data_IF_738747110036
#
_entry.id   IF_738747110036
#
_cell.length_a   1.000
_cell.length_b   1.000
_cell.length_c   1.000
_cell.angle_alpha   90.00
_cell.angle_beta   90.00
_cell.angle_gamma   90.00
#
_symmetry.space_group_name_H-M   'P 1'
#
loop_
_entity.id
_entity.type
_entity.pdbx_description
1 polymer ?
#
# COMPACT_ATOMS: atom_id res chain seq x y z
N UNK A 1 20.56 3.72 -18.55
CA UNK A 1 20.91 3.73 -17.39
C UNK A 1 19.94 4.27 -16.51
N UNK A 2 18.67 3.85 -16.57
CA UNK A 2 17.88 4.51 -15.60
C UNK A 2 18.19 4.15 -13.99
N UNK A 3 18.66 5.38 -13.44
CA UNK A 3 18.91 5.49 -11.97
C UNK A 3 17.46 5.42 -11.50
N UNK A 4 17.05 4.08 -10.87
CA UNK A 4 15.53 4.00 -10.24
C UNK A 4 15.75 4.39 -8.89
N UNK A 5 15.67 5.54 -8.58
CA UNK A 5 15.70 6.23 -7.46
C UNK A 5 14.77 5.74 -6.76
N UNK A 6 14.73 4.76 -5.54
CA UNK A 6 13.65 4.72 -5.16
C UNK A 6 12.98 5.75 -4.36
N UNK A 7 11.56 5.87 -4.67
CA UNK A 7 10.67 6.80 -3.90
C UNK A 7 10.99 7.01 -2.89
N UNK A 8 11.80 8.00 -2.23
CA UNK A 8 11.76 8.12 -0.48
C UNK A 8 10.79 8.67 0.11
N UNK A 9 10.23 7.14 1.25
CA UNK A 9 9.28 7.29 2.20
C UNK A 9 9.28 8.77 2.16
N UNK A 10 7.67 9.35 2.46
CA UNK A 10 7.88 10.83 3.33
C UNK A 10 7.85 11.15 4.79
N UNK A 11 9.20 12.18 4.69
CA UNK A 11 9.26 12.27 6.32
C UNK A 11 8.60 13.77 6.51
N UNK A 12 7.67 13.53 6.81
CA UNK A 12 6.79 14.66 7.46
C UNK A 12 7.03 15.72 8.12
N UNK A 13 7.37 17.18 7.62
CA UNK A 13 7.68 18.05 8.55
C UNK A 13 6.85 18.58 8.93
N UNK A 14 6.48 19.77 10.04
CA UNK A 14 5.95 20.87 10.38
C UNK A 14 5.12 21.49 9.31
N UNK A 15 6.37 21.88 8.52
CA UNK A 15 5.34 22.69 7.47
C UNK A 15 4.35 22.14 6.54
N UNK A 16 5.04 20.56 6.12
CA UNK A 16 4.06 19.92 5.49
C UNK A 16 2.57 19.28 6.28
N UNK A 17 2.65 19.51 7.51
CA UNK A 17 1.34 19.08 8.06
C UNK A 17 0.59 20.34 7.88
N UNK A 18 1.16 21.93 8.48
CA UNK A 18 0.60 22.77 7.93
C UNK A 18 -0.19 23.04 6.45
N UNK A 19 0.80 23.00 5.52
CA UNK A 19 0.77 22.95 4.11
C UNK A 19 -0.72 21.98 3.49
N UNK A 20 -1.02 21.05 4.12
CA UNK A 20 -1.74 20.13 3.99
C UNK A 20 -3.12 20.37 4.24
N UNK A 21 -3.09 20.48 5.65
CA UNK A 21 -4.48 21.35 6.47
C UNK A 21 -5.29 22.62 5.79
N UNK A 22 -3.91 23.63 5.63
CA UNK A 22 -4.64 24.57 5.07
C UNK A 22 -4.53 24.11 3.87
N UNK A 23 -4.96 23.20 2.93
CA UNK A 23 -5.02 23.56 1.00
C UNK A 23 -6.37 22.81 1.60
N UNK A 24 -6.54 21.36 2.48
CA UNK A 24 -7.95 20.58 2.65
C UNK A 24 -9.39 21.75 3.34
N UNK A 25 -8.42 22.49 4.33
CA UNK A 25 -9.60 23.37 4.56
C UNK A 25 -9.38 24.44 3.90
N UNK A 26 -8.89 25.27 2.71
CA UNK A 26 -9.09 26.06 1.62
C UNK A 26 -10.09 25.14 0.44
N UNK A 27 -10.26 24.10 0.44
CA UNK A 27 -11.10 22.94 -0.93
C UNK A 27 -12.35 22.61 0.12
N UNK A 28 -12.48 22.63 1.31
CA UNK A 28 -13.66 22.26 2.06
C UNK A 28 -14.58 23.75 1.93
N UNK A 29 -14.01 24.61 1.99
CA UNK A 29 -14.09 26.23 2.60
C UNK A 29 -15.23 26.61 0.75
N UNK A 30 -14.21 26.35 -0.40
CA UNK A 30 -15.05 26.75 -1.29
C UNK A 30 -15.96 25.47 -2.03
N UNK A 31 -15.76 24.01 -1.65
CA UNK A 31 -17.12 23.61 -1.54
C UNK A 31 -18.00 23.97 -0.80
N UNK A 32 -18.14 24.29 0.76
CA UNK A 32 -19.45 24.85 1.20
C UNK A 32 -19.73 26.02 0.46
N UNK A 33 -18.85 27.27 0.12
CA UNK A 33 -19.41 28.48 -0.43
C UNK A 33 -20.11 28.31 -2.04
N UNK A 34 -19.82 26.82 -2.75
CA UNK A 34 -20.51 26.46 -3.87
C UNK A 34 -22.02 25.84 -3.16
N UNK A 35 -22.29 25.09 -2.57
CA UNK A 35 -23.20 24.66 -1.81
C UNK A 35 -24.16 25.65 -1.47
N UNK A 36 -23.48 26.43 -1.02
CA UNK A 36 -24.35 28.20 -0.52
C UNK A 36 -24.74 28.55 -1.91
N UNK A 37 -24.56 28.33 -3.09
CA UNK A 37 -24.76 28.92 -4.21
C UNK A 37 -25.49 28.33 -4.89
N UNK A 38 -25.84 26.82 -4.50
CA UNK A 38 -26.81 25.46 -4.90
C UNK A 38 -26.43 25.46 -6.14
N UNK A 39 -24.83 24.82 -6.26
CA UNK A 39 -24.63 23.86 -7.38
C UNK A 39 -24.60 22.75 -7.19
N UNK A 40 -25.70 22.14 -7.79
CA UNK A 40 -26.09 20.71 -7.42
C UNK A 40 -24.89 19.65 -7.44
N UNK A 41 -23.77 19.93 -8.26
CA UNK A 41 -22.73 18.86 -8.50
C UNK A 41 -21.21 19.26 -8.09
N UNK A 42 -21.07 18.58 -6.73
CA UNK A 42 -19.58 19.23 -6.30
C UNK A 42 -19.08 17.92 -5.63
N UNK A 43 -17.86 17.58 -5.49
CA UNK A 43 -17.16 16.96 -4.64
C UNK A 43 -17.22 16.75 -3.18
N UNK A 44 -16.98 15.98 -2.71
CA UNK A 44 -17.10 15.52 -1.18
C UNK A 44 -15.90 16.52 -0.52
N UNK A 45 -16.19 16.83 0.64
CA UNK A 45 -15.46 17.45 1.45
C UNK A 45 -14.25 16.12 1.42
N UNK A 46 -13.09 16.54 1.95
CA UNK A 46 -11.97 16.09 2.27
C UNK A 46 -12.28 15.97 3.85
N UNK A 47 -11.71 14.71 4.42
CA UNK A 47 -11.08 14.83 6.15
C UNK A 47 -9.84 14.75 5.86
N UNK A 48 -9.00 16.00 7.03
CA UNK A 48 -7.90 16.09 6.84
C UNK A 48 -6.73 14.52 7.32
N UNK A 49 -7.27 13.52 8.19
CA UNK A 49 -6.42 12.52 8.85
C UNK A 49 -6.71 11.47 8.12
N UNK A 50 -8.01 11.12 7.14
CA UNK A 50 -7.79 10.36 6.39
C UNK A 50 -6.86 10.60 4.99
N UNK A 51 -7.03 11.74 4.47
CA UNK A 51 -6.23 11.95 3.35
C UNK A 51 -4.71 11.95 3.64
N UNK A 52 -4.46 12.53 4.62
CA UNK A 52 -2.84 12.56 5.09
C UNK A 52 -2.43 10.69 5.73
N UNK A 53 -3.60 10.18 5.80
CA UNK A 53 -2.92 8.54 5.52
C UNK A 53 -3.31 7.75 4.59
N UNK A 54 -3.61 8.71 3.26
CA UNK A 54 -3.08 8.32 1.89
C UNK A 54 -1.96 8.36 0.85
N UNK A 55 -1.09 9.05 2.00
CA UNK A 55 -0.29 9.86 1.21
C UNK A 55 1.13 8.85 2.01
N UNK A 56 1.73 8.58 1.07
CA UNK A 56 2.90 8.03 1.25
C UNK A 56 4.42 8.41 0.78
N UNK A 57 3.90 9.05 -0.03
CA UNK A 57 5.66 9.85 -0.63
C UNK A 57 5.54 11.11 -0.57
N UNK A 58 6.74 12.09 -1.02
CA UNK A 58 6.62 13.61 -1.18
C UNK A 58 5.68 13.67 -2.62
N UNK A 59 6.22 12.53 -3.88
CA UNK A 59 6.16 13.13 -4.72
C UNK A 59 3.75 13.16 -4.67
N UNK A 60 3.65 12.02 -4.21
CA UNK A 60 2.08 12.17 -3.32
C UNK A 60 1.82 13.66 -2.93
N UNK A 61 2.20 13.65 -1.81
CA UNK A 61 1.98 15.09 -0.67
C UNK A 61 1.87 16.26 -2.41
N UNK A 62 2.73 16.36 -3.05
CA UNK A 62 2.72 17.30 -3.56
C UNK A 62 1.56 17.44 -4.80
N UNK A 63 1.11 16.40 -5.66
CA UNK A 63 0.16 15.91 -6.57
C UNK A 63 -1.54 16.19 -5.48
N UNK A 64 -1.48 15.83 -4.28
CA UNK A 64 -2.58 16.47 -3.36
C UNK A 64 -2.61 17.40 -3.31
N UNK A 65 -1.87 18.12 -2.45
CA UNK A 65 -1.51 19.97 -2.96
C UNK A 65 -2.10 20.42 -4.35
N UNK A 66 -1.16 20.14 -4.96
CA UNK A 66 -1.73 20.40 -6.33
C UNK A 66 -3.16 20.11 -6.72
N UNK A 67 -3.57 19.25 -6.72
CA UNK A 67 -4.74 19.01 -6.96
C UNK A 67 -5.98 19.82 -6.00
N UNK A 68 -5.94 19.78 -4.49
CA UNK A 68 -7.03 20.34 -4.14
C UNK A 68 -6.45 22.13 -4.38
N UNK A 69 -5.16 22.74 -4.84
CA UNK A 69 -5.29 24.16 -4.71
C UNK A 69 -6.15 24.29 -6.08
N UNK A 70 -6.10 23.38 -7.18
CA UNK A 70 -6.73 23.38 -8.13
C UNK A 70 -8.07 24.08 -8.52
N UNK A 71 -8.89 22.83 -7.28
CA UNK A 71 -10.23 22.76 -7.52
C UNK A 71 -10.72 24.62 -6.47
N UNK A 72 -9.76 24.95 -5.57
CA UNK A 72 -10.07 25.85 -4.52
C UNK A 72 -9.96 27.35 -5.68
N UNK A 73 -8.90 27.42 -6.47
CA UNK A 73 -8.34 28.53 -6.99
C UNK A 73 -8.50 28.92 -8.34
N UNK A 74 -9.51 27.99 -9.16
CA UNK A 74 -9.62 28.01 -10.54
C UNK A 74 -11.39 27.44 -10.62
N UNK A 75 -12.43 28.51 -11.11
CA UNK A 75 -13.60 28.49 -11.46
C UNK A 75 -14.10 27.70 -12.39
N UNK A 76 -12.95 27.48 -13.29
CA UNK A 76 -13.33 26.19 -14.13
C UNK A 76 -13.33 25.08 -13.84
N UNK A 77 -12.39 24.73 -12.94
CA UNK A 77 -11.96 23.63 -12.22
C UNK A 77 -13.48 22.88 -11.53
N UNK A 78 -14.10 24.24 -11.30
CA UNK A 78 -15.66 24.02 -10.31
C UNK A 78 -17.08 23.52 -11.08
N UNK A 79 -16.94 23.68 -12.29
CA UNK A 79 -17.53 23.68 -13.66
C UNK A 79 -18.25 21.75 -13.45
N UNK A 80 -19.91 22.30 -13.63
CA UNK A 80 -20.27 20.31 -13.72
C UNK A 80 -19.65 20.25 -15.36
N UNK A 81 -19.58 18.76 -15.39
CA UNK A 81 -19.73 18.62 -17.19
C UNK A 81 -20.44 16.87 -16.69
N UNK A 82 -20.84 16.71 -17.52
CA UNK A 82 -22.08 15.67 -18.02
C UNK A 82 -21.18 14.41 -18.63
N UNK A 83 -20.78 13.20 -18.15
CA UNK A 83 -20.18 12.27 -18.62
C UNK A 83 -20.79 11.52 -19.74
N UNK A 84 -20.10 10.64 -21.02
CA UNK A 84 -20.88 9.34 -21.89
C UNK A 84 -22.30 8.76 -21.44
N UNK A 85 -21.48 7.93 -20.06
CA UNK A 85 -22.23 7.59 -19.36
C UNK A 85 -23.68 7.72 -18.47
N UNK A 86 -23.60 9.77 -18.25
CA UNK A 86 -24.67 10.36 -18.36
C UNK A 86 -25.04 10.67 -16.60
N UNK A 87 -23.59 10.85 -15.57
CA UNK A 87 -23.60 11.08 -14.67
C UNK A 87 -22.30 12.43 -14.82
N UNK A 88 -22.97 13.40 -13.71
CA UNK A 88 -22.46 14.78 -13.75
C UNK A 88 -21.42 14.96 -12.43
N UNK A 89 -20.56 14.99 -13.17
CA UNK A 89 -19.21 15.61 -12.24
C UNK A 89 -18.44 16.94 -12.48
N UNK A 90 -17.41 17.07 -11.77
CA UNK A 90 -17.02 18.32 -11.51
C UNK A 90 -15.91 18.48 -12.75
N UNK A 91 -15.45 19.11 -13.95
CA UNK A 91 -14.42 19.47 -14.42
C UNK A 91 -12.92 18.68 -13.01
N UNK A 92 -12.88 19.10 -12.29
CA UNK A 92 -11.81 18.67 -11.19
C UNK A 92 -11.75 17.23 -11.02
N UNK A 93 -12.50 17.05 -10.90
CA UNK A 93 -12.56 15.55 -11.03
C UNK A 93 -12.80 14.38 -11.91
N UNK A 94 -13.20 15.10 -13.09
CA UNK A 94 -12.80 14.37 -14.66
C UNK A 94 -10.97 14.11 -14.51
N UNK A 95 -10.54 15.32 -14.11
CA UNK A 95 -9.47 15.49 -14.64
C UNK A 95 -9.03 14.87 -13.57
N UNK A 96 -9.00 14.41 -12.41
CA UNK A 96 -8.13 13.75 -11.44
C UNK A 96 -8.46 12.29 -11.27
N UNK A 97 -10.13 11.55 -12.04
CA UNK A 97 -10.10 10.40 -12.36
C UNK A 97 -9.15 10.10 -14.08
N UNK A 98 -9.12 10.86 -15.03
CA UNK A 98 -8.31 10.68 -16.06
C UNK A 98 -7.01 10.34 -15.68
N UNK A 99 -6.48 11.15 -15.21
CA UNK A 99 -5.00 10.90 -14.44
C UNK A 99 -4.95 9.71 -13.67
N UNK A 100 -5.61 9.19 -13.34
CA UNK A 100 -6.04 8.30 -12.19
C UNK A 100 -5.64 6.75 -13.13
N UNK A 101 -6.40 6.71 -13.70
CA UNK A 101 -6.99 6.09 -15.17
C UNK A 101 -5.79 5.55 -15.44
N UNK A 102 -5.17 6.77 -16.32
CA UNK A 102 -3.79 6.34 -17.15
C UNK A 102 -2.62 5.60 -16.02
N UNK A 103 -2.55 6.61 -14.87
CA UNK A 103 -1.51 5.47 -14.10
C UNK A 103 -1.64 3.78 -13.73
N UNK A 104 -3.32 3.76 -13.38
CA UNK A 104 -3.20 2.27 -12.80
C UNK A 104 -3.05 1.43 -14.17
N UNK A 105 -3.91 2.28 -16.17
CA UNK A 105 -3.49 1.21 -16.47
C UNK A 105 -1.91 1.19 -17.23
N UNK A 106 -1.42 2.42 -16.81
CA UNK A 106 0.23 1.96 -16.81
C UNK A 106 1.16 0.87 -15.52
N UNK A 107 0.41 0.78 -14.69
CA UNK A 107 0.65 -0.17 -13.71
C UNK A 107 -0.03 -1.15 -14.16
N UNK A 108 -1.31 -1.35 -14.90
CA UNK A 108 -1.53 -2.94 -14.79
C UNK A 108 -0.43 -3.50 -16.11
N UNK A 109 -0.37 -2.24 -17.04
CA UNK A 109 0.65 -3.08 -17.90
C UNK A 109 1.85 -3.52 -17.53
N UNK A 110 2.51 -2.91 -16.57
CA UNK A 110 4.07 -3.29 -16.41
C UNK A 110 3.74 -4.87 -15.27
N UNK A 111 2.42 -4.94 -14.64
CA UNK A 111 2.51 -6.02 -14.47
C UNK A 111 2.14 -7.09 -15.23
N UNK A 112 1.44 -7.19 -16.01
CA UNK A 112 1.24 -8.12 -17.12
C UNK A 112 2.22 -8.21 -17.75
N UNK A 113 3.22 -7.47 -18.16
CA UNK A 113 4.64 -7.64 -18.90
C UNK A 113 5.30 -8.59 -17.47
N UNK A 114 5.53 -8.74 -16.30
CA UNK A 114 6.14 -8.91 -15.86
C UNK A 114 6.15 -10.48 -15.53
N UNK A 115 4.43 -11.16 -15.68
CA UNK A 115 3.68 -12.22 -15.79
C UNK A 115 4.08 -13.03 -16.94
N UNK A 116 4.22 -12.44 -18.08
CA UNK A 116 5.05 -12.90 -19.50
C UNK A 116 6.17 -13.44 -18.99
N UNK A 117 6.58 -12.47 -18.59
CA UNK A 117 8.61 -12.93 -18.69
C UNK A 117 8.61 -13.84 -17.54
N UNK A 118 8.05 -14.54 -16.73
CA UNK A 118 8.08 -15.22 -15.91
C UNK A 118 7.24 -16.30 -16.70
N UNK A 119 7.76 -17.18 -17.49
CA UNK A 119 7.07 -18.62 -17.95
C UNK A 119 5.43 -19.06 -17.18
N UNK A 120 4.59 -18.67 -17.73
CA UNK A 120 3.46 -18.59 -17.03
C UNK A 120 2.59 -20.06 -17.11
N UNK A 121 2.73 -20.67 -15.86
CA UNK A 121 2.07 -21.68 -15.49
C UNK A 121 0.23 -21.37 -15.39
N UNK A 122 -0.79 -21.96 -14.92
CA UNK A 122 -1.68 -22.01 -15.26
C UNK A 122 -2.38 -20.76 -14.47
N UNK A 123 -1.25 -20.78 -12.84
CA UNK A 123 -2.22 -19.58 -11.76
C UNK A 123 -1.42 -18.15 -12.71
N UNK A 124 -0.41 -17.82 -13.54
CA UNK A 124 -0.45 -16.67 -13.95
C UNK A 124 -1.18 -16.41 -15.13
N UNK A 125 -1.87 -17.24 -15.53
CA UNK A 125 -2.39 -17.07 -16.70
C UNK A 125 -4.23 -16.74 -16.14
N UNK A 126 -4.12 -16.82 -15.20
CA UNK A 126 -5.78 -16.50 -14.48
C UNK A 126 -5.26 -14.74 -13.88
N UNK A 127 -3.84 -14.54 -13.29
CA UNK A 127 -4.24 -13.19 -12.52
C UNK A 127 -4.09 -12.02 -14.24
N UNK A 128 -3.04 -12.90 -14.91
CA UNK A 128 -2.93 -12.00 -16.07
C UNK A 128 -4.52 -11.31 -16.89
N UNK A 129 -5.13 -12.79 -17.13
CA UNK A 129 -6.81 -12.36 -17.27
C UNK A 129 -7.24 -11.44 -16.44
N UNK A 130 -7.48 -11.67 -15.35
CA UNK A 130 -8.05 -10.86 -14.17
C UNK A 130 -7.35 -9.05 -14.25
N UNK A 131 -6.07 -9.09 -14.59
CA UNK A 131 -5.38 -7.87 -14.68
C UNK A 131 -5.70 -7.54 -16.07
N UNK A 132 -6.18 -7.80 -17.80
CA UNK A 132 -6.84 -7.36 -18.19
C UNK A 132 -7.81 -7.10 -18.28
N UNK A 133 -8.98 -7.87 -17.55
CA UNK A 133 -10.65 -7.41 -17.09
C UNK A 133 -10.50 -6.51 -16.44
N UNK A 134 -9.56 -5.75 -15.54
CA UNK A 134 -9.53 -5.15 -14.65
C UNK A 134 -8.76 -3.46 -15.55
N UNK A 135 -8.18 -3.80 -16.63
CA UNK A 135 -7.96 -2.92 -17.32
C UNK A 135 -8.77 -2.11 -18.43
N UNK A 136 -9.60 -3.23 -18.71
CA UNK A 136 -10.74 -2.68 -19.76
C UNK A 136 -11.59 -2.24 -18.72
N UNK A 137 -12.33 -2.69 -18.06
CA UNK A 137 -13.18 -1.76 -16.71
C UNK A 137 -13.25 -0.39 -16.48
N UNK A 138 -11.44 -0.07 -16.11
CA UNK A 138 -10.74 0.99 -15.97
C UNK A 138 -10.67 2.07 -17.46
N UNK A 139 -10.63 1.54 -18.66
CA UNK A 139 -10.52 1.97 -19.96
C UNK A 139 -12.09 2.52 -20.28
N UNK A 140 -13.15 1.90 -19.85
CA UNK A 140 -14.36 1.79 -20.21
C UNK A 140 -15.22 2.68 -18.86
N UNK A 141 -14.07 3.65 -17.92
CA UNK A 141 -14.92 4.31 -16.58
C UNK A 141 -16.13 5.33 -16.89
N UNK A 142 -15.54 5.98 -17.83
CA UNK A 142 -16.48 7.14 -18.35
C UNK A 142 -17.50 6.99 -19.19
N UNK A 143 -17.62 5.96 -19.13
CA UNK A 143 -18.91 5.05 -19.72
C UNK A 143 -20.32 4.54 -19.34
N UNK A 144 -19.65 4.68 -18.06
CA UNK A 144 -20.80 3.86 -16.69
C UNK A 144 -21.42 5.28 -15.93
N UNK A 145 -22.34 4.44 -15.56
CA UNK A 145 -23.39 5.41 -14.61
C UNK A 145 -23.66 4.58 -13.76
N UNK A 146 -23.91 5.66 -12.29
CA UNK A 146 -24.53 5.58 -11.25
C UNK A 146 -23.51 4.20 -10.30
N UNK A 147 -24.12 3.76 -9.53
CA UNK A 147 -23.09 2.16 -9.05
C UNK A 147 -22.11 1.77 -9.57
N UNK A 148 -22.25 1.25 -11.32
CA UNK A 148 -20.87 1.52 -11.58
C UNK A 148 -20.07 2.03 -11.81
N UNK A 149 -20.27 3.42 -12.65
CA UNK A 149 -19.37 4.52 -12.33
C UNK A 149 -18.69 4.95 -11.04
N UNK A 150 -19.78 5.15 -10.10
CA UNK A 150 -18.85 4.81 -8.35
C UNK A 150 -18.16 3.67 -7.99
N UNK A 151 -18.24 2.68 -8.23
CA UNK A 151 -17.50 1.93 -7.83
C UNK A 151 -15.91 1.76 -8.49
N UNK A 152 -16.42 1.57 -10.11
CA UNK A 152 -15.05 2.03 -10.80
C UNK A 152 -13.78 3.10 -10.85
N UNK A 153 -14.73 4.32 -10.78
CA UNK A 153 -13.88 5.64 -9.97
C UNK A 153 -13.11 5.35 -8.69
N UNK A 154 -14.07 4.21 -7.77
CA UNK A 154 -13.27 4.26 -6.65
C UNK A 154 -12.03 3.21 -6.88
N UNK A 155 -11.92 2.27 -7.66
CA UNK A 155 -11.40 1.32 -7.69
C UNK A 155 -9.93 1.58 -8.97
N UNK A 156 -10.60 2.89 -10.07
CA UNK A 156 -8.99 3.76 -10.76
C UNK A 156 -8.33 4.35 -9.39
N UNK A 157 -9.07 5.43 -8.29
CA UNK A 157 -8.29 5.95 -7.87
C UNK A 157 -7.62 5.10 -6.75
N UNK A 158 -7.97 3.92 -6.54
CA UNK A 158 -7.02 2.80 -5.59
C UNK A 158 -6.26 2.67 -6.35
N UNK A 159 -6.29 1.76 -7.64
CA UNK A 159 -4.92 1.32 -8.44
C UNK A 159 -4.10 2.66 -9.11
N UNK A 160 -4.32 3.62 -9.57
CA UNK A 160 -4.08 5.11 -9.63
C UNK A 160 -3.41 5.45 -8.45
N UNK A 161 -3.69 5.21 -7.21
CA UNK A 161 -2.86 5.53 -5.76
C UNK A 161 -1.46 4.49 -6.14
N UNK A 162 -1.34 3.42 -5.96
CA UNK A 162 -0.61 2.56 -6.00
C UNK A 162 1.19 2.60 -5.94
N UNK A 163 1.68 3.76 -5.60
CA UNK A 163 3.10 4.04 -5.83
C UNK A 163 3.26 2.14 -5.43
N UNK A 164 4.48 2.18 -6.94
CA UNK A 164 4.91 0.57 -7.12
C UNK A 164 5.92 -0.34 -5.72
N UNK A 165 5.98 1.04 -4.75
CA UNK A 165 6.73 0.26 -3.80
C UNK A 165 6.08 -0.37 -2.96
N UNK A 166 4.46 0.60 -2.27
CA UNK A 166 3.70 0.29 -1.98
C UNK A 166 2.89 -1.12 -2.36
N UNK A 167 2.90 -1.55 -3.59
CA UNK A 167 2.65 -3.21 -4.07
C UNK A 167 3.63 -3.96 -3.83
N UNK A 168 4.88 -3.59 -3.79
CA UNK A 168 6.05 -4.42 -3.66
C UNK A 168 6.28 -5.34 -1.87
N UNK A 169 5.94 -3.77 -1.11
CA UNK A 169 5.91 -4.04 0.45
C UNK A 169 4.29 -4.98 0.87
N UNK A 170 3.47 -4.88 0.06
CA UNK A 170 2.36 -5.47 -0.03
C UNK A 170 1.99 -6.95 0.13
N UNK A 171 3.27 -7.50 -1.36
CA UNK A 171 3.34 -8.86 -1.36
C UNK A 171 3.98 -9.47 -0.95
N UNK A 172 5.47 -8.66 -0.20
CA UNK A 172 6.39 -9.03 0.80
C UNK A 172 5.29 -9.17 2.19
N UNK A 173 4.62 -8.38 2.77
CA UNK A 173 3.93 -8.34 3.47
C UNK A 173 3.15 -9.75 3.82
N UNK A 174 2.33 -10.34 2.99
CA UNK A 174 1.21 -11.34 3.07
C UNK A 174 2.08 -12.30 2.36
N UNK A 175 3.13 -12.27 1.88
CA UNK A 175 3.84 -13.80 2.59
C UNK A 175 4.64 -14.18 3.02
N UNK A 176 5.46 -13.33 3.89
CA UNK A 176 5.68 -12.85 5.25
C UNK A 176 4.58 -13.50 6.14
N UNK A 177 3.87 -12.72 6.29
CA UNK A 177 2.53 -13.38 7.58
C UNK A 177 2.31 -14.87 7.18
N UNK A 178 2.05 -15.03 6.00
CA UNK A 178 1.58 -16.83 5.60
C UNK A 178 2.58 -17.43 6.02
N UNK A 179 4.21 -17.44 5.90
CA UNK A 179 5.19 -17.96 6.74
C UNK A 179 5.08 -17.85 7.87
N UNK A 180 4.99 -16.76 8.64
CA UNK A 180 5.02 -16.73 10.31
C UNK A 180 3.85 -17.86 10.46
N UNK A 181 2.46 -17.84 10.29
CA UNK A 181 1.33 -18.37 10.20
C UNK A 181 1.40 -20.02 10.18
N UNK A 182 2.70 -20.27 9.14
CA UNK A 182 2.48 -21.69 9.01
C UNK A 182 3.85 -22.59 9.93
N UNK A 183 4.96 -21.59 9.98
CA UNK A 183 5.86 -22.63 10.63
C UNK A 183 6.43 -21.94 11.95
N UNK A 184 5.77 -20.87 12.79
CA UNK A 184 6.12 -19.72 13.98
C UNK A 184 5.04 -20.76 14.92
N UNK A 185 3.72 -21.12 14.65
CA UNK A 185 2.22 -20.77 15.14
C UNK A 185 2.61 -21.79 16.46
N UNK A 186 3.93 -23.15 16.46
CA UNK A 186 3.84 -23.74 17.32
C UNK A 186 4.67 -23.34 18.58
N UNK A 187 5.63 -22.03 18.10
CA UNK A 187 6.82 -21.58 19.04
C UNK A 187 5.95 -21.04 20.48
N UNK A 188 6.15 -20.65 21.49
CA UNK A 188 6.48 -19.82 22.68
C UNK A 188 6.53 -18.03 22.20
N UNK A 189 5.63 -17.23 22.40
CA UNK A 189 5.13 -16.03 21.48
C UNK A 189 4.64 -16.00 20.46
N UNK A 190 4.56 -16.85 19.94
CA UNK A 190 3.66 -16.75 18.34
C UNK A 190 2.77 -15.28 18.44
N UNK A 191 1.80 -15.63 19.19
CA UNK A 191 0.10 -15.11 19.33
C UNK A 191 0.84 -13.47 19.93
N UNK A 192 2.27 -13.30 20.48
CA UNK A 192 2.39 -11.51 20.36
C UNK A 192 3.10 -11.04 19.46
N UNK A 193 4.08 -12.31 19.17
CA UNK A 193 4.49 -11.96 17.20
C UNK A 193 3.55 -11.30 16.26
N UNK A 194 2.57 -12.15 16.29
CA UNK A 194 1.28 -11.80 15.20
C UNK A 194 0.40 -10.87 15.28
N UNK A 195 0.24 -10.58 16.39
CA UNK A 195 -0.23 -9.57 17.01
C UNK A 195 0.51 -7.97 16.80
N UNK A 196 2.00 -8.20 17.06
CA UNK A 196 2.80 -6.86 16.78
C UNK A 196 2.67 -6.85 15.46
N UNK A 197 3.14 -7.59 14.53
CA UNK A 197 3.45 -8.01 12.99
C UNK A 197 1.93 -6.70 12.47
N UNK A 198 0.80 -7.51 13.10
CA UNK A 198 -0.46 -7.40 12.34
C UNK A 198 -0.85 -5.80 12.82
N UNK A 199 -0.28 -4.92 13.85
CA UNK A 199 -0.21 -3.75 14.20
C UNK A 199 0.02 -2.77 13.46
N UNK A 200 1.05 -3.24 12.78
CA UNK A 200 2.02 -2.71 11.45
C UNK A 200 0.83 -2.66 10.17
N UNK A 201 -0.55 -1.71 10.50
CA UNK A 201 -1.26 -1.77 9.17
C UNK A 201 -0.23 -1.59 7.42
N UNK A 202 0.38 -0.82 7.91
CA UNK A 202 1.29 -0.35 6.65
C UNK A 202 2.11 -1.24 6.44
N UNK A 203 2.35 -1.76 4.63
CA UNK A 203 2.93 -2.98 4.27
C UNK A 203 4.87 -2.38 4.30
N UNK A 204 4.70 -1.29 3.88
CA UNK A 204 6.08 -0.57 3.73
C UNK A 204 6.80 -0.45 4.87
N UNK A 205 6.15 0.28 6.08
CA UNK A 205 6.45 0.21 7.55
C UNK A 205 6.51 -1.14 7.93
N UNK A 206 5.89 -2.55 7.81
CA UNK A 206 5.99 -3.95 7.83
C UNK A 206 7.12 -4.55 7.20
N UNK A 207 7.66 -4.08 6.12
CA UNK A 207 8.89 -4.57 4.95
C UNK A 207 10.35 -3.81 6.15
N UNK A 208 10.24 -2.55 6.55
CA UNK A 208 10.87 -1.82 6.71
C UNK A 208 11.35 -2.51 8.84
N UNK A 209 10.03 -2.83 9.02
CA UNK A 209 10.32 -2.96 10.65
C UNK A 209 11.10 -4.55 10.13
N UNK A 210 10.67 -5.51 9.64
CA UNK A 210 11.28 -7.25 9.01
C UNK A 210 12.48 -6.50 8.87
N UNK A 211 13.19 -5.83 7.87
CA UNK A 211 14.40 -6.13 7.14
C UNK A 211 15.21 -5.31 8.02
N UNK A 212 14.98 -4.59 9.19
CA UNK A 212 15.94 -4.15 10.28
C UNK A 212 15.82 -4.66 11.56
N UNK A 213 15.31 -5.91 11.70
CA UNK A 213 15.30 -6.73 12.87
C UNK A 213 16.31 -7.66 12.18
N UNK A 214 17.48 -7.69 13.06
CA UNK A 214 18.55 -8.74 13.05
C UNK A 214 17.76 -10.25 12.88
N UNK A 215 16.80 -10.35 13.44
CA UNK A 215 16.28 -11.60 13.87
C UNK A 215 15.10 -11.91 13.14
N UNK A 216 14.46 -11.12 12.82
CA UNK A 216 13.48 -11.29 12.12
C UNK A 216 13.82 -11.24 9.88
N UNK A 217 15.24 -10.53 9.80
CA UNK A 217 15.48 -10.62 8.49
C UNK A 217 15.76 -12.03 8.18
N UNK A 218 17.15 -12.41 8.89
CA UNK A 218 17.33 -13.78 8.61
C UNK A 218 16.40 -14.91 8.72
N UNK A 219 15.02 -15.07 9.24
CA UNK A 219 13.91 -15.90 8.82
C UNK A 219 13.55 -15.70 7.50
N UNK A 220 14.55 -14.75 6.56
CA UNK A 220 13.59 -14.50 5.24
C UNK A 220 15.30 -14.55 4.11
N UNK A 221 15.79 -15.06 3.80
CA UNK A 221 16.93 -15.03 2.68
C UNK A 221 15.75 -15.31 1.69
N UNK A 222 15.83 -14.53 0.42
CA UNK A 222 15.67 -14.30 -1.09
C UNK A 222 16.58 -14.92 -1.68
N UNK A 223 16.11 -16.48 -2.50
CA UNK A 223 17.16 -16.74 -3.76
C UNK A 223 15.78 -17.13 -4.18
N UNK A 224 15.76 -17.02 -5.92
CA UNK A 224 15.04 -17.45 -6.60
C UNK A 224 16.36 -18.48 -7.39
N UNK A 225 16.02 -19.90 -7.31
CA UNK A 225 16.64 -20.66 -7.74
C UNK A 225 16.10 -20.85 -9.24
N UNK A 226 17.57 -20.92 -10.08
CA UNK A 226 17.39 -20.09 -11.72
C UNK A 226 16.98 -21.42 -12.07
N UNK A 227 17.06 -22.91 -11.64
CA UNK A 227 16.93 -23.88 -12.58
C UNK A 227 15.37 -24.37 -12.54
N UNK A 228 14.76 -24.61 -10.89
CA UNK A 228 13.45 -24.81 -10.87
C UNK A 228 12.26 -23.79 -10.87
N UNK A 229 12.61 -22.64 -10.93
CA UNK A 229 11.49 -21.15 -10.48
C UNK A 229 10.76 -21.52 -9.49
N UNK A 230 11.11 -22.31 -8.50
CA UNK A 230 10.37 -22.42 -7.02
C UNK A 230 11.59 -21.44 -6.22
N UNK A 231 10.14 -20.65 -5.15
CA UNK A 231 10.76 -20.02 -4.07
C UNK A 231 11.08 -20.52 -3.05
N UNK A 232 12.29 -20.53 -2.29
CA UNK A 232 12.53 -21.56 -1.36
C UNK A 232 12.85 -20.33 -0.55
N UNK A 233 11.81 -20.51 0.90
CA UNK A 233 12.40 -19.76 2.00
C UNK A 233 12.45 -20.89 3.02
N UNK A 234 13.78 -20.94 3.87
CA UNK A 234 14.12 -21.61 4.62
C UNK A 234 14.91 -21.19 5.64
N UNK A 235 14.21 -21.28 7.28
CA UNK A 235 14.70 -20.59 8.46
C UNK A 235 16.48 -21.10 8.48
N UNK A 236 16.91 -20.45 8.52
CA UNK A 236 18.42 -20.95 9.76
C UNK A 236 18.42 -19.87 10.84
N UNK A 237 17.87 -20.77 11.72
CA UNK A 237 18.92 -20.35 12.92
C UNK A 237 17.94 -21.99 13.92
N UNK A 238 18.93 -22.16 14.53
CA UNK A 238 18.00 -23.03 15.82
C UNK A 238 17.16 -22.46 17.02
N UNK A 239 16.85 -23.19 17.53
CA UNK A 239 15.76 -22.90 18.69
C UNK A 239 16.10 -21.95 19.83
N UNK A 240 17.34 -21.94 20.03
CA UNK A 240 17.94 -20.96 21.18
C UNK A 240 18.42 -19.54 20.29
N UNK A 241 18.44 -19.52 19.04
CA UNK A 241 18.88 -18.16 18.91
C UNK A 241 17.24 -17.49 18.73
N UNK A 242 16.77 -18.31 18.83
CA UNK A 242 14.98 -17.71 18.56
C UNK A 242 14.46 -17.55 19.96
N UNK A 243 14.90 -18.36 20.85
CA UNK A 243 14.76 -17.59 22.26
C UNK A 243 15.25 -16.52 23.35
N UNK A 244 16.44 -16.36 22.66
CA UNK A 244 17.64 -15.10 22.98
C UNK A 244 17.31 -14.14 22.93
N UNK A 245 16.90 -13.82 21.18
CA UNK A 245 17.11 -12.81 20.40
C UNK A 245 15.73 -11.95 20.88
N UNK A 246 14.88 -12.73 20.81
CA UNK A 246 13.58 -11.79 21.26
C UNK A 246 13.27 -10.86 22.65
N UNK A 247 13.78 -11.48 23.51
CA UNK A 247 14.21 -10.81 24.65
C UNK A 247 14.81 -9.22 24.99
N UNK A 248 15.50 -9.22 24.12
CA UNK A 248 16.72 -7.90 24.30
C UNK A 248 15.95 -6.66 23.29
N UNK A 249 15.44 -7.39 21.93
CA UNK A 249 14.89 -6.40 20.75
C UNK A 249 13.58 -5.86 21.37
N UNK A 250 12.92 -6.65 22.16
CA UNK A 250 11.16 -6.37 22.85
C UNK A 250 11.00 -5.59 23.91
N UNK A 251 11.98 -5.38 24.61
CA UNK A 251 12.42 -4.74 25.92
C UNK A 251 11.70 -5.66 26.93
N UNK A 252 11.54 -6.84 27.31
CA UNK A 252 10.68 -7.57 27.63
C UNK A 252 12.50 -8.31 29.06
N UNK A 253 11.57 -8.05 30.29
CA UNK A 253 12.32 -8.13 30.95
C UNK A 253 13.08 -9.96 31.34
N UNK A 254 13.93 -10.49 31.20
CA UNK A 254 14.49 -11.98 31.58
C UNK A 254 13.84 -12.70 32.39
N UNK A 255 12.98 -13.54 32.22
CA UNK A 255 12.55 -14.55 33.43
C UNK A 255 13.85 -15.46 34.03
N UNK A 256 14.06 -15.51 35.48
CA UNK A 256 15.05 -16.08 36.15
C UNK A 256 15.52 -17.27 36.07
N UNK A 257 15.65 -18.49 34.93
CA UNK A 257 16.35 -19.24 34.40
C UNK A 257 16.41 -20.17 36.10
N UNK A 258 15.78 -21.01 37.09
CA UNK A 258 15.83 -22.20 37.81
C UNK A 258 17.39 -23.20 37.40
N UNK A 259 18.25 -23.05 37.27
CA UNK A 259 19.63 -24.25 37.25
C UNK A 259 19.80 -25.20 37.52
N UNK A 260 18.84 -26.70 37.14
CA UNK A 260 19.01 -27.45 37.41
C UNK A 260 20.58 -27.96 36.48
N UNK A 261 21.08 -28.65 37.81
CA UNK A 261 22.53 -28.98 37.80
C UNK A 261 21.93 -30.58 36.99
N UNK A 262 23.31 -30.57 35.76
CA UNK A 262 23.08 -31.70 35.11
C UNK A 262 23.25 -33.08 36.15
N UNK A 263 23.25 -34.05 36.65
CA UNK A 263 23.72 -35.35 36.66
C UNK A 263 24.68 -36.01 35.66
N UNK A 264 26.09 -36.10 35.88
CA UNK A 264 26.77 -36.77 35.11
C UNK A 264 26.66 -38.30 35.17
N UNK A 265 26.08 -38.73 34.32
CA UNK A 265 26.39 -40.33 34.02
C UNK A 265 28.18 -40.54 34.76
N UNK A 266 28.49 -41.38 35.32
CA UNK A 266 29.56 -42.45 34.97
C UNK A 266 29.17 -43.47 34.68
N UNK A 267 30.45 -43.76 33.18
CA UNK A 267 30.57 -44.71 32.87
C UNK A 267 30.25 -46.34 33.40
#
# INVERSE_FOLDING_TARGET
MNDNKTPSIIRWTKSDYGKLSYAVRMFNKKVRELESLDKNVLPDEFNYQELKDTIYSRKELNRVLKSLRKFSNNESQQKAIKLEGGEEITRWEYSELKKAQKRAISTIQEKARGIVESDTNVIGDLEFKQLMRTKESIEDLFNRLGSEFKRTAKRTLSWGKNDYELWRAQIYRDNYMNKVLIHMSEYDNYELLVKKLNSIENPIKFYEYVQRSTVLQDLFLFYRDKATAQTYGGFTSNQEAFDYGIFEQLGIPRPKVATKRRKQFKK
#
